data_IF_323512477618
#
_entry.id   IF_323512477618
#
_cell.length_a   1.000
_cell.length_b   1.000
_cell.length_c   1.000
_cell.angle_alpha   90.00
_cell.angle_beta   90.00
_cell.angle_gamma   90.00
#
_symmetry.space_group_name_H-M   'P 1'
#
loop_
_entity.id
_entity.type
_entity.pdbx_description
1 polymer ?
#
# COMPACT_ATOMS: atom_id res chain seq x y z
N UNK A 1 -4.85 6.36 -14.60
CA UNK A 1 -4.15 5.21 -15.21
C UNK A 1 -5.17 3.95 -15.00
N UNK A 2 -5.21 3.41 -14.09
CA UNK A 2 -6.18 2.59 -13.96
C UNK A 2 -7.15 2.23 -14.50
N UNK A 3 -8.29 3.41 -14.77
CA UNK A 3 -9.70 3.29 -15.22
C UNK A 3 -8.99 3.10 -16.99
N UNK A 4 -7.91 3.42 -17.36
CA UNK A 4 -7.02 2.98 -19.02
C UNK A 4 -7.15 1.79 -18.94
N UNK A 5 -6.55 1.37 -18.16
CA UNK A 5 -5.88 -0.28 -18.17
C UNK A 5 -7.23 -0.83 -18.03
N UNK A 6 -7.71 -0.79 -16.91
CA UNK A 6 -9.26 -1.77 -16.90
C UNK A 6 -10.31 -1.46 -18.41
N UNK A 7 -10.46 -0.43 -19.21
CA UNK A 7 -10.76 -0.39 -20.10
C UNK A 7 -10.28 -1.15 -21.21
N UNK A 8 -9.05 -0.91 -21.51
CA UNK A 8 -8.68 -1.81 -22.51
C UNK A 8 -8.33 -3.18 -21.58
N UNK A 9 -8.41 -4.06 -20.69
CA UNK A 9 -8.80 -4.84 -20.20
C UNK A 9 -9.99 -5.65 -20.19
N UNK A 10 -11.34 -5.34 -20.16
CA UNK A 10 -12.73 -5.16 -20.41
C UNK A 10 -12.44 -5.41 -21.58
N UNK A 11 -11.96 -4.54 -22.37
CA UNK A 11 -12.49 -4.88 -24.32
C UNK A 11 -11.83 -5.86 -25.01
N UNK A 12 -10.86 -6.88 -24.32
CA UNK A 12 -10.43 -8.14 -24.69
C UNK A 12 -10.79 -9.19 -23.99
N UNK A 13 -12.23 -9.01 -22.94
CA UNK A 13 -12.31 -10.25 -22.50
C UNK A 13 -13.40 -11.00 -22.98
N UNK A 14 -13.57 -12.23 -23.32
CA UNK A 14 -15.02 -12.54 -24.01
C UNK A 14 -16.14 -13.38 -22.89
N UNK A 15 -15.02 -13.87 -21.75
CA UNK A 15 -16.34 -14.11 -20.75
C UNK A 15 -16.28 -13.38 -19.45
N UNK A 16 -17.58 -12.89 -19.17
CA UNK A 16 -18.13 -12.22 -18.16
C UNK A 16 -17.22 -12.85 -16.79
N UNK A 17 -17.63 -14.14 -16.64
CA UNK A 17 -16.82 -14.98 -15.19
C UNK A 17 -15.18 -14.86 -15.19
N UNK A 18 -15.05 -14.48 -16.29
CA UNK A 18 -13.31 -14.28 -15.99
C UNK A 18 -12.34 -13.13 -15.96
N UNK A 19 -13.89 -11.89 -15.87
CA UNK A 19 -12.96 -10.51 -15.65
C UNK A 19 -12.75 -10.40 -15.05
N UNK A 20 -11.39 -9.81 -14.59
CA UNK A 20 -10.65 -9.51 -13.14
C UNK A 20 -10.28 -10.67 -12.04
N UNK A 21 -10.60 -11.92 -12.82
CA UNK A 21 -10.01 -12.74 -11.61
C UNK A 21 -8.98 -13.09 -12.01
N UNK A 22 -7.86 -13.04 -13.40
CA UNK A 22 -6.55 -13.38 -13.87
C UNK A 22 -5.47 -12.45 -12.61
N UNK A 23 -3.79 -12.99 -12.83
CA UNK A 23 -3.03 -12.24 -12.19
C UNK A 23 -2.87 -10.89 -13.19
N UNK A 24 -3.46 -9.88 -13.24
CA UNK A 24 -3.41 -9.18 -14.57
C UNK A 24 -2.57 -7.47 -14.03
N UNK A 25 -2.04 -6.83 -14.78
CA UNK A 25 -1.18 -5.80 -14.19
C UNK A 25 -2.08 -4.70 -13.42
N UNK A 26 -3.48 -4.53 -14.43
CA UNK A 26 -4.69 -4.00 -13.28
C UNK A 26 -4.76 -4.19 -12.05
N UNK A 27 -5.52 -5.62 -11.95
CA UNK A 27 -5.58 -6.76 -11.11
C UNK A 27 -4.53 -6.15 -9.98
N UNK A 28 -3.30 -6.02 -10.33
CA UNK A 28 -1.85 -5.91 -9.43
C UNK A 28 -1.87 -4.44 -8.98
N UNK A 29 -2.33 -3.85 -9.63
CA UNK A 29 -2.53 -1.96 -9.74
C UNK A 29 -3.53 -1.98 -8.48
N UNK A 30 -4.38 -2.73 -8.66
CA UNK A 30 -5.93 -2.52 -7.49
C UNK A 30 -5.44 -3.15 -6.27
N UNK A 31 -4.77 -4.00 -6.11
CA UNK A 31 -4.41 -4.83 -4.98
C UNK A 31 -3.33 -3.83 -4.15
N UNK A 32 -2.53 -3.46 -5.08
CA UNK A 32 -1.73 -1.96 -4.44
C UNK A 32 -2.57 -0.60 -3.86
N UNK A 33 -3.65 -0.55 -4.82
CA UNK A 33 -4.34 1.01 -4.43
C UNK A 33 -5.32 0.53 -3.19
N UNK A 34 -5.72 -0.97 -2.87
CA UNK A 34 -6.27 -0.85 -1.76
C UNK A 34 -5.62 -1.36 -0.52
N UNK A 35 -4.33 -1.77 -0.52
CA UNK A 35 -3.80 -2.02 0.21
C UNK A 35 -3.13 -0.07 0.65
N UNK A 36 -2.90 0.44 0.03
CA UNK A 36 -2.01 1.79 0.55
C UNK A 36 -3.04 2.44 1.23
N UNK A 37 -4.71 2.66 0.09
CA UNK A 37 -6.01 3.13 0.66
C UNK A 37 -6.48 2.66 1.94
N UNK A 38 -6.42 1.60 2.25
CA UNK A 38 -7.40 0.38 2.63
C UNK A 38 -7.23 0.32 4.13
N UNK A 39 -5.67 -0.12 3.81
CA UNK A 39 -4.88 -0.57 5.29
C UNK A 39 -6.06 0.24 6.68
N UNK A 40 -5.95 1.31 7.01
CA UNK A 40 -6.60 1.79 8.26
C UNK A 40 -8.07 1.51 8.02
N UNK A 41 -8.64 1.13 7.13
CA UNK A 41 -10.00 1.01 7.12
C UNK A 41 -10.29 -0.38 7.42
N UNK A 42 -9.63 -1.23 7.12
CA UNK A 42 -9.39 -2.58 6.93
C UNK A 42 -9.20 -2.66 8.41
N UNK A 43 -8.27 -2.09 9.44
CA UNK A 43 -7.75 -2.12 10.31
C UNK A 43 -9.32 -1.86 11.31
N UNK A 44 -9.96 -0.76 11.27
CA UNK A 44 -11.23 -0.40 11.81
C UNK A 44 -12.17 -1.57 11.73
N UNK A 45 -12.40 -1.93 11.00
CA UNK A 45 -13.69 -2.82 9.98
C UNK A 45 -13.48 -4.50 11.07
N UNK A 46 -11.95 -4.62 10.31
CA UNK A 46 -11.56 -6.46 11.26
C UNK A 46 -11.03 -6.59 12.22
N UNK A 47 -10.48 -5.78 12.67
CA UNK A 47 -9.17 -5.68 13.80
C UNK A 47 -9.94 -6.11 15.41
N UNK A 48 -11.02 -5.67 15.39
CA UNK A 48 -12.66 -6.04 16.51
C UNK A 48 -12.57 -7.42 16.62
N UNK A 49 -13.34 -7.54 15.74
CA UNK A 49 -13.55 -9.08 15.58
C UNK A 49 -12.30 -10.39 15.48
N UNK A 50 -11.65 -9.60 14.97
CA UNK A 50 -10.33 -10.64 14.53
C UNK A 50 -9.56 -11.15 15.91
N UNK A 51 -9.27 -9.99 16.71
CA UNK A 51 -8.90 -9.91 18.02
C UNK A 51 -9.47 -10.55 18.99
N UNK A 52 -10.73 -11.07 18.95
CA UNK A 52 -11.93 -11.87 19.62
C UNK A 52 -11.57 -13.40 19.42
N UNK A 53 -11.60 -13.38 18.38
CA UNK A 53 -10.49 -14.73 17.38
C UNK A 53 -9.61 -15.30 18.06
N UNK A 54 -8.76 -14.17 18.60
CA UNK A 54 -7.19 -14.35 18.79
C UNK A 54 -7.34 -14.96 20.24
N UNK A 55 -8.41 -13.93 20.76
CA UNK A 55 -8.23 -14.36 22.13
C UNK A 55 -8.98 -15.57 22.86
N UNK A 56 -10.01 -15.91 22.30
CA UNK A 56 -11.15 -16.89 22.76
C UNK A 56 -10.41 -18.27 22.19
N UNK A 57 -10.10 -18.61 20.68
CA UNK A 57 -9.12 -19.46 20.32
C UNK A 57 -10.27 -20.67 20.05
N UNK A 58 -11.40 -20.71 20.06
CA UNK A 58 -12.81 -21.71 20.13
C UNK A 58 -12.38 -22.47 18.44
N UNK A 59 -12.41 -24.03 19.07
CA UNK A 59 -12.18 -24.90 17.46
C UNK A 59 -13.47 -24.59 16.67
N UNK A 60 -12.96 -24.89 15.57
CA UNK A 60 -14.28 -24.61 14.17
C UNK A 60 -13.73 -25.79 13.25
N UNK A 61 -13.00 -26.64 13.76
CA UNK A 61 -12.91 -27.71 12.74
C UNK A 61 -14.56 -28.57 12.61
N UNK A 62 -14.89 -28.44 11.02
CA UNK A 62 -16.40 -29.32 10.98
C UNK A 62 -16.31 -30.05 9.80
N UNK A 63 -15.26 -30.59 9.77
CA UNK A 63 -15.14 -31.64 8.32
C UNK A 63 -14.86 -32.74 8.92
N UNK A 64 -16.05 -33.99 9.02
CA UNK A 64 -15.97 -35.15 9.64
C UNK A 64 -14.75 -35.94 9.39
N UNK A 65 -14.02 -36.23 8.65
CA UNK A 65 -12.81 -36.91 8.25
C UNK A 65 -11.52 -36.50 9.60
N UNK A 66 -11.40 -35.71 9.86
CA UNK A 66 -10.67 -34.51 10.91
C UNK A 66 -11.24 -35.02 12.51
N UNK A 67 -12.80 -34.62 12.67
CA UNK A 67 -13.70 -34.69 13.45
C UNK A 67 -14.72 -35.89 13.69
N UNK A 68 -14.78 -36.73 13.83
CA UNK A 68 -15.46 -38.00 14.53
C UNK A 68 -16.44 -37.52 15.46
N UNK A 69 -16.23 -36.99 16.45
CA UNK A 69 -17.89 -36.70 17.28
C UNK A 69 -18.33 -35.55 16.78
N UNK A 70 -19.96 -36.13 16.65
CA UNK A 70 -20.90 -35.21 15.75
C UNK A 70 -21.27 -34.13 17.08
N UNK A 71 -21.27 -34.12 17.70
CA UNK A 71 -21.52 -33.64 18.99
C UNK A 71 -20.61 -32.10 19.14
N UNK A 72 -19.15 -32.49 18.83
CA UNK A 72 -18.58 -31.49 18.98
C UNK A 72 -18.19 -30.73 17.52
N UNK A 73 -18.99 -31.59 16.61
CA UNK A 73 -18.73 -30.85 14.74
C UNK A 73 -20.20 -29.75 15.25
N UNK A 74 -21.07 -29.79 15.82
CA UNK A 74 -22.60 -29.11 16.06
C UNK A 74 -21.89 -28.16 17.09
N UNK A 75 -20.76 -28.12 17.78
CA UNK A 75 -20.30 -27.10 18.57
C UNK A 75 -19.34 -26.04 18.04
N UNK A 76 -18.79 -26.96 16.86
CA UNK A 76 -17.73 -25.97 16.51
C UNK A 76 -18.28 -25.49 15.09
N UNK A 77 -19.72 -25.70 14.67
CA UNK A 77 -20.22 -25.36 13.63
C UNK A 77 -20.73 -24.13 14.24
N UNK A 78 -21.61 -24.22 15.67
CA UNK A 78 -22.04 -22.84 16.14
C UNK A 78 -20.96 -21.55 16.57
N UNK A 79 -19.64 -21.95 16.69
CA UNK A 79 -18.34 -20.90 17.32
C UNK A 79 -18.48 -20.65 15.47
N UNK A 80 -18.28 -21.08 14.81
CA UNK A 80 -18.19 -21.01 13.04
C UNK A 80 -18.87 -20.02 12.81
N UNK A 81 -20.33 -19.95 13.24
CA UNK A 81 -21.44 -19.46 12.93
C UNK A 81 -21.53 -17.66 13.38
N UNK A 82 -20.89 -18.02 14.81
CA UNK A 82 -20.83 -16.66 15.55
C UNK A 82 -19.75 -15.98 14.97
N UNK A 83 -18.58 -16.54 14.54
CA UNK A 83 -17.53 -15.64 14.22
C UNK A 83 -17.97 -15.00 12.76
N UNK A 84 -17.97 -15.83 12.06
CA UNK A 84 -18.37 -15.14 10.86
C UNK A 84 -19.45 -14.43 10.44
N UNK A 85 -20.33 -14.40 11.55
CA UNK A 85 -22.04 -13.30 11.17
C UNK A 85 -21.47 -12.08 11.82
N UNK A 86 -20.30 -11.85 13.07
CA UNK A 86 -19.54 -10.30 13.31
C UNK A 86 -18.78 -10.30 12.27
N UNK A 87 -17.95 -11.13 12.08
CA UNK A 87 -17.22 -10.29 10.56
C UNK A 87 -18.08 -10.14 9.49
N UNK A 88 -18.97 -10.25 8.84
CA UNK A 88 -19.81 -10.22 8.44
C UNK A 88 -20.44 -8.80 8.50
N UNK A 89 -21.48 -8.77 9.95
CA UNK A 89 -21.92 -7.36 9.95
C UNK A 89 -20.80 -6.54 9.84
N UNK A 90 -19.75 -6.94 10.54
CA UNK A 90 -18.44 -5.48 10.87
C UNK A 90 -18.13 -5.13 8.88
N UNK A 91 -18.52 -5.48 8.37
CA UNK A 91 -17.88 -5.74 7.00
C UNK A 91 -18.82 -4.93 6.27
N UNK A 92 -20.18 -5.61 6.45
CA UNK A 92 -21.35 -4.85 5.31
C UNK A 92 -21.76 -3.29 6.32
N UNK A 93 -21.53 -3.21 7.53
CA UNK A 93 -22.03 -1.99 8.01
C UNK A 93 -20.61 -1.14 7.96
N UNK A 94 -19.44 -1.54 7.18
CA UNK A 94 -18.69 -0.53 7.29
C UNK A 94 -18.28 0.51 5.46
N UNK A 95 -19.53 0.09 5.31
CA UNK A 95 -19.62 0.35 3.57
C UNK A 95 -19.13 2.27 3.75
N UNK A 96 -19.80 3.11 4.55
CA UNK A 96 -19.56 4.51 4.97
C UNK A 96 -18.35 4.93 5.01
N UNK A 97 -17.57 3.97 5.89
CA UNK A 97 -15.85 4.18 6.00
C UNK A 97 -14.99 4.30 4.81
N UNK A 98 -15.84 3.21 4.00
CA UNK A 98 -14.75 2.95 2.78
C UNK A 98 -14.13 4.55 2.40
N UNK A 99 -12.76 4.12 1.96
CA UNK A 99 -11.74 5.36 1.44
C UNK A 99 -12.20 6.33 0.03
N UNK A 100 -12.25 6.99 0.14
CA UNK A 100 -12.80 7.58 -1.20
C UNK A 100 -12.29 7.42 -2.24
N UNK A 101 -11.19 7.28 -2.15
CA UNK A 101 -10.07 7.64 -3.73
C UNK A 101 -10.68 5.15 -3.74
N UNK A 102 -10.68 4.27 -3.04
CA UNK A 102 -11.30 3.21 -3.43
C UNK A 102 -12.63 3.38 -3.81
N UNK A 103 -13.39 3.99 -3.26
CA UNK A 103 -15.40 4.50 -4.00
C UNK A 103 -14.77 4.86 -5.44
N UNK A 104 -14.13 5.89 -6.08
CA UNK A 104 -14.07 6.72 -6.86
C UNK A 104 -13.53 5.39 -8.03
N UNK A 105 -12.55 4.01 -7.94
CA UNK A 105 -11.94 3.18 -8.53
C UNK A 105 -13.41 2.30 -8.22
N UNK A 106 -13.79 2.13 -7.52
CA UNK A 106 -15.17 1.45 -7.40
C UNK A 106 -16.09 1.62 -8.63
N UNK A 107 -16.76 2.97 -8.63
CA UNK A 107 -17.46 3.83 -9.58
C UNK A 107 -16.97 3.59 -10.62
N UNK A 108 -15.37 3.95 -11.34
CA UNK A 108 -14.94 3.94 -12.57
C UNK A 108 -15.42 2.12 -13.27
N UNK A 109 -15.05 1.41 -12.39
CA UNK A 109 -15.04 -0.31 -12.54
C UNK A 109 -16.87 -0.81 -12.96
N UNK A 110 -17.37 -0.03 -11.86
CA UNK A 110 -18.65 -0.48 -12.39
C UNK A 110 -19.57 0.45 -13.68
N UNK A 111 -19.19 1.79 -13.77
CA UNK A 111 -19.53 2.17 -14.86
C UNK A 111 -18.81 1.88 -16.29
N UNK A 112 -17.60 1.30 -16.28
CA UNK A 112 -17.27 0.36 -17.40
C UNK A 112 -18.07 -1.13 -17.28
N UNK A 113 -18.33 -1.55 -16.30
CA UNK A 113 -18.98 -3.01 -16.67
C UNK A 113 -20.39 -2.69 -16.96
N UNK A 114 -20.75 -1.41 -16.61
CA UNK A 114 -22.43 -1.17 -17.62
C UNK A 114 -22.40 -0.56 -18.69
N UNK A 115 -21.26 0.28 -19.16
CA UNK A 115 -21.12 0.50 -20.52
C UNK A 115 -20.77 -0.93 -21.51
N UNK A 116 -19.70 -1.86 -21.19
CA UNK A 116 -19.48 -2.97 -21.87
C UNK A 116 -20.82 -4.15 -21.73
N UNK A 117 -21.57 -3.92 -20.68
CA UNK A 117 -22.37 -5.44 -20.06
C UNK A 117 -23.53 -4.74 -19.69
N UNK A 118 -23.90 -4.29 -20.87
CA UNK A 118 -25.29 -3.38 -20.41
C UNK A 118 -26.67 -4.24 -20.24
N UNK A 119 -26.76 -5.67 -20.55
CA UNK A 119 -27.80 -6.26 -20.36
C UNK A 119 -27.55 -8.02 -19.13
N UNK A 120 -25.83 -7.28 -18.14
CA UNK A 120 -25.99 -8.52 -17.64
C UNK A 120 -25.86 -7.09 -16.27
N UNK A 121 -26.86 -7.02 -15.42
CA UNK A 121 -26.97 -5.97 -14.15
C UNK A 121 -25.75 -6.17 -13.29
N UNK A 122 -25.87 -7.78 -12.88
CA UNK A 122 -25.19 -8.35 -11.94
C UNK A 122 -23.40 -8.67 -11.97
N UNK A 123 -22.66 -8.10 -13.57
CA UNK A 123 -21.75 -7.97 -13.87
C UNK A 123 -20.79 -7.23 -12.84
N UNK A 124 -21.79 -5.56 -12.77
CA UNK A 124 -21.91 -4.49 -12.20
C UNK A 124 -21.07 -5.23 -10.46
N UNK A 125 -21.69 -6.07 -10.03
CA UNK A 125 -21.41 -6.61 -8.35
C UNK A 125 -20.39 -7.23 -8.68
N UNK A 126 -20.11 -8.32 -9.51
CA UNK A 126 -19.16 -9.30 -9.35
C UNK A 126 -18.06 -8.63 -9.42
N UNK A 127 -17.41 -7.47 -10.04
CA UNK A 127 -16.28 -6.85 -10.39
C UNK A 127 -15.92 -6.02 -9.33
N UNK A 128 -16.56 -5.36 -8.68
CA UNK A 128 -16.77 -5.06 -7.54
C UNK A 128 -15.85 -6.16 -6.14
N UNK A 129 -17.14 -6.90 -6.12
CA UNK A 129 -16.79 -8.45 -5.15
C UNK A 129 -15.43 -8.81 -5.46
N UNK A 130 -15.18 -8.82 -6.72
CA UNK A 130 -13.82 -9.57 -7.30
C UNK A 130 -12.40 -9.35 -6.45
N UNK A 131 -12.94 -7.52 -6.34
CA UNK A 131 -11.70 -6.71 -6.02
C UNK A 131 -11.78 -6.64 -4.55
N UNK A 132 -12.92 -6.10 -3.54
CA UNK A 132 -13.09 -6.31 -2.57
C UNK A 132 -13.02 -7.16 -1.23
N UNK A 133 -13.47 -8.16 -1.60
CA UNK A 133 -14.03 -9.61 -1.05
C UNK A 133 -12.97 -10.33 -1.27
N UNK A 134 -12.45 -10.91 -2.55
CA UNK A 134 -11.30 -11.56 -3.07
C UNK A 134 -10.10 -11.83 -2.97
N UNK A 135 -9.64 -9.66 -3.08
CA UNK A 135 -8.71 -9.80 -3.10
C UNK A 135 -8.12 -8.87 -2.04
N UNK A 136 -8.94 -8.53 -0.89
CA UNK A 136 -9.01 -7.26 0.01
C UNK A 136 -8.82 -8.51 1.46
N UNK A 137 -10.34 -8.14 1.33
CA UNK A 137 -10.81 -9.09 3.59
C UNK A 137 -10.56 -10.09 3.27
N UNK A 138 -10.91 -11.41 2.10
CA UNK A 138 -10.37 -12.79 2.55
C UNK A 138 -9.04 -12.77 2.46
N UNK A 139 -8.37 -11.94 1.52
CA UNK A 139 -6.39 -12.58 1.98
C UNK A 139 -6.09 -11.82 3.42
N UNK A 140 -7.16 -10.50 3.95
CA UNK A 140 -6.75 -9.80 5.54
C UNK A 140 -6.92 -11.23 6.62
N UNK A 141 -8.17 -11.69 6.21
CA UNK A 141 -8.92 -12.90 7.21
C UNK A 141 -7.91 -13.81 6.79
N UNK A 142 -7.91 -14.32 6.05
CA UNK A 142 -6.65 -15.79 6.03
C UNK A 142 -5.36 -15.46 6.25
N UNK A 143 -4.52 -13.77 6.35
CA UNK A 143 -3.17 -13.77 6.08
C UNK A 143 -3.43 -12.46 7.15
N UNK A 144 -3.39 -12.71 8.16
CA UNK A 144 -3.69 -11.03 9.13
C UNK A 144 -2.66 -10.44 9.13
N UNK A 145 -1.71 -10.98 9.38
CA UNK A 145 -0.07 -10.55 9.49
C UNK A 145 0.63 -10.13 8.35
N UNK A 146 0.14 -10.20 6.95
CA UNK A 146 0.34 -9.66 6.00
C UNK A 146 -0.51 -8.18 5.98
N UNK A 147 -1.25 -8.20 6.61
CA UNK A 147 -2.04 -6.50 6.50
C UNK A 147 -1.88 -5.99 7.92
N UNK A 148 -0.26 -6.26 8.69
CA UNK A 148 -0.65 -5.88 9.94
C UNK A 148 -1.81 -5.69 10.92
N UNK A 149 -2.64 -6.70 10.67
CA UNK A 149 -3.67 -6.94 11.50
C UNK A 149 -3.05 -7.39 13.26
N UNK A 150 -2.13 -8.07 13.29
CA UNK A 150 -1.70 -9.03 14.45
C UNK A 150 -0.22 -9.28 14.23
N UNK A 151 0.45 -8.68 15.06
CA UNK A 151 1.92 -9.21 15.06
C UNK A 151 2.41 -11.16 15.69
N UNK A 152 1.51 -11.41 16.71
CA UNK A 152 1.30 -12.58 16.90
C UNK A 152 1.63 -14.14 16.12
N UNK A 153 2.53 -14.75 16.57
CA UNK A 153 2.22 -16.13 15.87
C UNK A 153 1.37 -17.29 16.18
N UNK A 154 0.40 -17.26 14.88
CA UNK A 154 -1.04 -18.21 15.20
C UNK A 154 -0.49 -19.59 15.05
N UNK A 155 -0.93 -20.23 16.05
CA UNK A 155 -1.17 -22.06 15.89
C UNK A 155 -2.06 -22.33 14.74
N UNK A 156 -1.82 -23.39 14.40
CA UNK A 156 -2.58 -24.29 13.28
C UNK A 156 -4.36 -24.57 13.08
N UNK A 157 -4.69 -24.41 14.67
CA UNK A 157 -5.98 -24.22 15.09
C UNK A 157 -6.55 -22.99 14.88
N UNK A 158 -6.07 -21.52 14.99
CA UNK A 158 -6.54 -20.44 14.51
C UNK A 158 -6.69 -20.34 12.95
N UNK A 159 -5.16 -20.96 12.69
CA UNK A 159 -5.39 -20.86 11.07
C UNK A 159 -6.35 -21.44 10.64
N UNK A 160 -6.30 -22.29 10.94
CA UNK A 160 -7.54 -23.29 10.29
C UNK A 160 -8.96 -22.85 10.48
N UNK A 161 -9.13 -22.25 11.81
CA UNK A 161 -10.67 -21.14 11.37
C UNK A 161 -10.33 -19.84 11.02
N UNK A 162 -9.65 -18.95 10.97
CA UNK A 162 -9.52 -18.18 10.09
C UNK A 162 -9.57 -18.33 8.36
N UNK A 163 -9.05 -19.42 8.08
CA UNK A 163 -9.37 -20.12 6.50
C UNK A 163 -10.74 -20.76 6.27
N UNK A 164 -11.69 -21.03 7.69
CA UNK A 164 -12.60 -21.58 7.23
C UNK A 164 -13.70 -20.31 7.10
N UNK A 165 -13.23 -19.09 8.18
CA UNK A 165 -14.13 -18.05 8.38
C UNK A 165 -13.77 -17.05 6.46
N UNK A 166 -12.80 -17.15 5.86
CA UNK A 166 -12.39 -16.18 4.86
C UNK A 166 -13.23 -17.11 3.74
N UNK A 167 -13.27 -18.54 4.05
CA UNK A 167 -13.95 -19.21 2.81
C UNK A 167 -15.43 -19.05 2.93
N UNK A 168 -15.88 -18.97 4.03
CA UNK A 168 -17.59 -18.81 4.09
C UNK A 168 -18.29 -17.21 3.62
N UNK A 169 -17.03 -16.30 4.24
CA UNK A 169 -17.56 -14.86 3.81
C UNK A 169 -17.29 -14.38 1.88
N UNK A 170 -15.75 -15.37 1.35
CA UNK A 170 -15.95 -15.24 -0.01
C UNK A 170 -16.86 -16.05 -0.67
N UNK A 171 -17.45 -16.93 -0.26
CA UNK A 171 -18.53 -17.96 -0.78
C UNK A 171 -19.86 -17.07 -0.82
N UNK A 172 -20.16 -16.58 0.13
CA UNK A 172 -21.47 -15.48 0.42
C UNK A 172 -21.01 -14.17 -0.55
N UNK A 173 -20.47 -13.76 -1.18
CA UNK A 173 -19.90 -12.25 -1.75
C UNK A 173 -19.99 -13.03 -2.92
N UNK A 174 -19.79 -14.00 -3.38
CA UNK A 174 -19.90 -14.75 -4.32
C UNK A 174 -21.53 -15.15 -5.03
N UNK A 175 -22.44 -15.61 -4.15
CA UNK A 175 -23.57 -15.88 -4.35
C UNK A 175 -24.10 -15.09 -4.32
N UNK A 176 -24.11 -13.09 -3.54
CA UNK A 176 -24.70 -12.00 -3.81
C UNK A 176 -24.17 -11.27 -5.27
N UNK A 177 -23.64 -12.18 -6.02
CA UNK A 177 -22.77 -11.52 -7.36
C UNK A 177 -23.29 -12.31 -8.75
N UNK A 178 -23.21 -13.79 -8.58
CA UNK A 178 -23.30 -14.30 -9.61
C UNK A 178 -24.03 -15.32 -9.21
N UNK A 179 -25.19 -15.18 -8.51
CA UNK A 179 -26.13 -16.34 -8.28
C UNK A 179 -25.99 -17.74 -8.56
N UNK A 180 -24.71 -18.10 -8.63
CA UNK A 180 -24.19 -19.43 -8.60
C UNK A 180 -23.54 -19.85 -7.65
N UNK A 181 -24.11 -20.57 -6.73
CA UNK A 181 -22.95 -21.12 -5.26
C UNK A 181 -22.21 -22.21 -6.12
N UNK A 182 -20.82 -22.06 -6.04
CA UNK A 182 -19.72 -22.79 -6.39
C UNK A 182 -19.56 -23.62 -5.15
N UNK A 183 -20.24 -24.27 -4.76
CA UNK A 183 -20.34 -25.27 -3.51
C UNK A 183 -19.31 -26.41 -4.10
N UNK A 184 -18.08 -26.52 -3.72
CA UNK A 184 -16.92 -27.65 -4.01
C UNK A 184 -16.48 -28.68 -2.79
N UNK A 185 -17.44 -28.34 -1.38
CA UNK A 185 -17.03 -28.99 -0.14
C UNK A 185 -18.42 -29.18 0.42
N UNK A 186 -19.11 -30.41 0.37
CA UNK A 186 -20.07 -30.92 0.83
C UNK A 186 -20.94 -30.68 2.46
N UNK A 187 -19.47 -30.77 3.11
CA UNK A 187 -19.47 -30.89 4.74
C UNK A 187 -19.87 -29.24 4.87
N UNK A 188 -19.57 -28.12 4.27
CA UNK A 188 -20.05 -26.85 4.22
C UNK A 188 -21.34 -26.19 3.90
N UNK A 189 -22.30 -27.48 3.43
CA UNK A 189 -23.56 -26.98 2.82
C UNK A 189 -24.41 -26.23 4.18
N UNK A 190 -24.28 -26.70 5.37
CA UNK A 190 -25.48 -26.50 6.58
C UNK A 190 -24.56 -24.75 7.03
N UNK A 191 -23.52 -24.63 6.99
CA UNK A 191 -22.53 -23.20 7.19
C UNK A 191 -23.78 -22.13 6.51
N UNK A 192 -23.18 -22.90 4.75
CA UNK A 192 -23.97 -21.90 3.63
C UNK A 192 -25.57 -21.89 3.67
N UNK A 193 -26.39 -23.10 4.34
CA UNK A 193 -27.50 -22.56 4.49
C UNK A 193 -27.75 -21.46 5.07
N UNK A 194 -27.10 -21.41 6.42
CA UNK A 194 -27.47 -20.53 7.54
C UNK A 194 -26.90 -18.70 7.42
N UNK A 195 -26.07 -18.78 6.01
CA UNK A 195 -26.06 -17.50 5.44
C UNK A 195 -26.28 -16.77 4.41
N UNK A 196 -27.08 -18.32 3.32
CA UNK A 196 -27.68 -17.77 2.24
C UNK A 196 -28.82 -17.65 1.58
N UNK A 197 -29.79 -16.89 2.94
CA UNK A 197 -30.80 -15.83 3.77
C UNK A 197 -30.89 -14.66 2.55
N UNK A 198 -31.81 -14.04 1.76
CA UNK A 198 -32.26 -13.20 0.91
C UNK A 198 -31.46 -11.84 2.15
N UNK A 199 -31.52 -11.42 3.37
CA UNK A 199 -31.32 -10.67 4.31
C UNK A 199 -29.74 -10.81 3.69
N UNK A 200 -29.15 -11.47 4.02
CA UNK A 200 -27.08 -11.69 3.90
C UNK A 200 -26.64 -11.14 2.19
N UNK A 201 -27.69 -11.52 1.52
CA UNK A 201 -27.27 -10.94 -0.19
C UNK A 201 -27.93 -9.83 -0.45
N UNK A 202 -29.11 -9.46 0.48
CA UNK A 202 -29.04 -8.08 0.37
C UNK A 202 -28.12 -6.92 0.60
N UNK A 203 -28.06 -7.75 1.91
CA UNK A 203 -26.50 -6.73 2.69
C UNK A 203 -25.45 -6.40 2.13
N UNK A 204 -25.23 -7.60 1.12
CA UNK A 204 -23.68 -7.44 0.20
C UNK A 204 -24.30 -6.62 -0.63
N UNK A 205 -25.27 -6.90 -1.36
CA UNK A 205 -25.57 -5.68 -2.35
C UNK A 205 -25.36 -4.54 -2.21
N UNK A 206 -25.88 -3.74 -0.95
CA UNK A 206 -26.62 -2.35 -0.54
C UNK A 206 -24.82 -2.38 -0.22
N UNK A 207 -23.79 -2.79 0.44
CA UNK A 207 -22.84 -2.61 0.84
C UNK A 207 -21.96 -2.25 -1.03
N UNK A 208 -22.06 -3.01 -1.64
CA UNK A 208 -21.53 -2.85 -2.93
C UNK A 208 -21.88 -1.72 -3.89
N UNK A 209 -23.33 -1.52 -4.01
CA UNK A 209 -23.84 -0.33 -3.98
C UNK A 209 -23.28 0.79 -3.49
N UNK A 210 -23.10 0.86 -1.82
CA UNK A 210 -22.69 2.51 -1.61
C UNK A 210 -21.03 2.55 -1.83
N UNK A 211 -20.59 1.65 -1.65
CA UNK A 211 -18.97 1.95 -2.00
C UNK A 211 -18.63 1.93 -3.68
N UNK A 212 -19.95 1.99 -4.77
CA UNK A 212 -19.66 1.91 -5.83
C UNK A 212 -20.60 3.29 -6.39
N UNK A 213 -21.69 3.57 -5.28
CA UNK A 213 -22.63 4.85 -6.15
C UNK A 213 -22.10 5.90 -6.24
N UNK A 214 -20.42 6.22 -5.75
CA UNK A 214 -20.60 7.57 -5.99
C UNK A 214 -18.89 8.22 -7.04
N UNK A 215 -18.81 9.03 -7.72
CA UNK A 215 -17.55 9.49 -8.42
C UNK A 215 -17.41 10.59 -7.79
N UNK A 216 -17.96 11.36 -7.16
CA UNK A 216 -17.88 12.66 -5.88
C UNK A 216 -18.70 12.16 -4.88
N UNK A 217 -18.14 11.56 -3.58
CA UNK A 217 -18.72 12.05 -2.15
C UNK A 217 -18.55 13.44 -1.93
N UNK A 218 -19.27 14.64 -2.34
CA UNK A 218 -18.95 15.69 -1.42
C UNK A 218 -17.82 15.34 -0.32
N UNK A 219 -16.51 15.79 -0.21
CA UNK A 219 -15.68 15.87 0.74
C UNK A 219 -16.70 15.12 1.91
N UNK A 220 -16.55 14.05 2.37
CA UNK A 220 -16.98 13.72 3.89
C UNK A 220 -15.61 13.01 4.11
N UNK A 221 -15.18 14.39 5.16
CA UNK A 221 -13.95 14.15 5.75
C UNK A 221 -13.26 12.58 6.05
N UNK A 222 -12.41 11.61 5.67
CA UNK A 222 -11.69 11.16 6.17
C UNK A 222 -11.25 11.98 7.78
N UNK A 223 -12.50 11.96 8.40
CA UNK A 223 -12.45 12.52 9.85
C UNK A 223 -11.41 11.68 11.07
N UNK A 224 -10.65 11.25 10.30
CA UNK A 224 -9.49 10.32 11.94
C UNK A 224 -8.71 10.88 10.43
N UNK A 225 -7.58 12.27 11.25
CA UNK A 225 -6.31 12.04 10.40
C UNK A 225 -5.31 10.61 10.68
N UNK A 226 -4.62 10.26 9.35
CA UNK A 226 -3.88 9.37 9.79
C UNK A 226 -2.37 9.67 9.69
N UNK A 227 -2.10 9.60 11.06
CA UNK A 227 -0.43 9.69 11.70
C UNK A 227 0.88 9.48 10.26
N UNK A 228 1.25 10.25 10.10
CA UNK A 228 2.61 9.41 9.24
C UNK A 228 3.20 9.98 9.83
N UNK A 229 3.79 10.82 10.59
CA UNK A 229 4.86 10.73 11.46
C UNK A 229 4.62 11.55 12.55
N UNK A 230 5.53 11.00 13.66
CA UNK A 230 5.49 11.85 14.87
C UNK A 230 6.90 11.65 16.17
N UNK A 231 7.00 12.72 16.63
CA UNK A 231 8.29 12.60 17.06
C UNK A 231 8.66 13.82 18.07
N UNK A 232 9.45 14.12 19.10
CA UNK A 232 9.93 14.72 19.64
C UNK A 232 11.50 15.60 19.33
N UNK A 233 10.93 16.85 18.64
CA UNK A 233 12.08 18.18 18.34
C UNK A 233 12.24 19.23 18.79
N UNK A 234 13.41 20.34 19.00
CA UNK A 234 13.19 21.55 19.43
C UNK A 234 12.90 22.66 18.53
N UNK A 235 11.90 23.59 18.61
CA UNK A 235 11.44 24.61 17.63
C UNK A 235 11.94 25.99 18.27
N UNK A 236 11.96 26.57 17.56
CA UNK A 236 12.77 27.93 17.94
C UNK A 236 11.53 28.57 18.29
N UNK A 237 11.46 30.02 19.03
CA UNK A 237 10.52 30.15 19.36
C UNK A 237 9.32 31.64 18.36
N UNK A 238 8.88 31.51 17.47
CA UNK A 238 8.20 32.68 16.83
C UNK A 238 8.37 34.15 17.74
N UNK A 239 8.26 34.02 18.67
CA UNK A 239 8.31 35.63 19.49
C UNK A 239 6.71 36.26 19.19
N UNK A 240 5.85 36.14 19.95
CA UNK A 240 4.82 37.07 19.89
C UNK A 240 4.98 38.63 20.61
N UNK A 241 6.09 39.18 20.83
CA UNK A 241 6.46 40.52 21.18
C UNK A 241 7.87 40.85 20.90
N UNK A 242 8.09 42.08 19.83
CA UNK A 242 8.82 42.46 19.25
C UNK A 242 10.14 42.19 20.31
N UNK A 243 10.25 42.56 21.55
CA UNK A 243 11.67 42.62 22.02
C UNK A 243 11.94 41.13 23.13
N UNK A 244 11.02 39.85 22.64
CA UNK A 244 10.68 38.87 23.36
C UNK A 244 12.52 37.85 23.07
N UNK A 245 12.93 37.44 24.30
CA UNK A 245 13.93 36.19 23.47
C UNK A 245 13.56 34.99 23.22
N UNK A 246 13.97 34.95 21.88
CA UNK A 246 13.58 33.77 21.18
C UNK A 246 14.38 32.88 21.58
N UNK A 247 14.08 31.92 22.35
CA UNK A 247 14.22 30.58 23.09
C UNK A 247 14.23 29.62 21.97
N UNK A 248 14.72 27.93 22.05
CA UNK A 248 14.49 26.93 21.39
C UNK A 248 13.35 26.47 22.80
N UNK A 249 12.33 25.64 22.22
CA UNK A 249 11.64 24.83 23.29
C UNK A 249 11.46 23.49 22.29
N UNK A 250 11.65 21.99 23.10
CA UNK A 250 11.69 21.07 22.66
C UNK A 250 9.61 20.85 22.78
N UNK A 251 9.61 20.30 21.82
CA UNK A 251 7.74 19.86 21.39
C UNK A 251 7.51 18.72 21.00
N UNK A 252 6.59 18.42 20.80
CA UNK A 252 5.77 16.78 19.86
C UNK A 252 5.24 17.47 18.65
N UNK A 253 5.36 17.04 17.87
CA UNK A 253 5.45 17.31 16.72
C UNK A 253 4.69 16.17 16.04
N UNK A 254 3.30 15.80 15.20
CA UNK A 254 2.71 15.20 14.98
C UNK A 254 2.14 15.49 12.96
N UNK A 255 2.57 15.01 11.85
CA UNK A 255 2.21 14.91 10.92
C UNK A 255 1.11 14.07 10.44
N UNK A 256 0.14 14.61 9.64
CA UNK A 256 -0.87 13.37 9.47
C UNK A 256 -1.62 13.35 7.74
N UNK A 257 -2.77 13.14 7.86
CA UNK A 257 -2.83 13.61 6.63
C UNK A 257 -3.33 14.83 5.31
N UNK A 258 -3.50 15.62 7.19
CA UNK A 258 -4.53 16.65 7.26
C UNK A 258 -3.26 18.20 7.40
N UNK A 259 -2.50 17.56 8.44
CA UNK A 259 -1.73 18.77 8.92
C UNK A 259 -0.63 18.90 9.61
N UNK A 260 0.46 19.53 9.77
CA UNK A 260 1.42 19.29 10.60
C UNK A 260 1.25 20.36 11.87
N UNK A 261 1.23 19.43 13.04
CA UNK A 261 1.24 20.10 14.25
C UNK A 261 1.66 19.79 15.23
N UNK A 262 1.74 20.98 16.63
CA UNK A 262 2.96 20.54 17.23
C UNK A 262 2.36 21.04 19.06
N UNK A 263 2.66 20.31 20.06
CA UNK A 263 2.47 20.36 21.56
C UNK A 263 3.39 20.70 22.38
N UNK A 264 3.00 20.76 23.00
CA UNK A 264 4.03 20.88 24.53
C UNK A 264 4.76 19.43 24.73
N UNK A 265 3.47 18.23 24.47
CA UNK A 265 4.20 16.87 24.98
C UNK A 265 3.07 15.63 24.41
N UNK A 266 3.47 14.71 24.10
CA UNK A 266 2.40 13.51 23.56
C UNK A 266 1.17 13.70 24.10
N UNK A 267 -0.11 13.61 23.61
CA UNK A 267 -1.37 14.07 24.38
C UNK A 267 -1.87 15.15 24.44
N UNK A 268 -1.39 16.00 24.44
CA UNK A 268 -2.13 17.14 24.69
C UNK A 268 -2.25 17.67 23.62
N UNK A 269 -3.11 19.13 23.44
CA UNK A 269 -3.75 19.50 22.72
C UNK A 269 -2.78 20.41 21.84
N UNK A 270 -2.96 21.15 20.42
CA UNK A 270 -2.00 21.23 19.40
C UNK A 270 -1.92 23.15 19.69
N UNK A 271 -0.68 23.34 19.93
CA UNK A 271 -0.17 25.05 20.05
C UNK A 271 -0.56 25.77 18.77
N UNK A 272 -0.05 24.95 18.12
CA UNK A 272 -0.71 25.24 16.52
C UNK A 272 -0.82 24.15 15.65
N UNK A 273 -1.45 24.32 14.99
CA UNK A 273 -1.40 23.26 13.73
C UNK A 273 -1.16 24.15 11.75
N UNK A 274 -0.36 23.45 11.52
CA UNK A 274 -0.15 23.96 9.80
C UNK A 274 -0.66 23.05 9.02
N UNK A 275 -2.00 24.02 8.13
CA UNK A 275 -2.60 23.64 6.95
C UNK A 275 -1.53 22.82 6.06
N UNK A 276 -1.63 21.13 5.47
CA UNK A 276 -0.45 20.98 4.44
C UNK A 276 -0.40 22.39 3.36
N UNK A 277 -1.15 22.56 2.56
CA UNK A 277 -1.39 23.68 1.76
C UNK A 277 -0.85 24.56 2.06
N UNK A 278 -0.24 24.91 3.32
CA UNK A 278 0.21 26.36 3.77
C UNK A 278 1.77 25.77 3.83
N UNK A 279 2.37 24.82 3.74
CA UNK A 279 3.95 24.44 3.56
C UNK A 279 4.50 25.20 2.63
N UNK A 280 5.00 26.28 2.23
CA UNK A 280 5.41 26.74 0.80
C UNK A 280 7.06 26.27 0.54
N UNK A 281 7.70 25.53 1.50
CA UNK A 281 9.01 24.89 1.06
C UNK A 281 9.59 24.55 2.48
N UNK A 282 10.76 23.26 2.45
CA UNK A 282 11.06 22.36 3.48
C UNK A 282 12.54 22.06 3.31
N UNK A 283 13.64 23.07 3.77
CA UNK A 283 15.12 22.99 3.47
C UNK A 283 15.50 22.86 4.37
N UNK A 284 16.82 22.24 4.35
CA UNK A 284 18.37 22.55 5.34
C UNK A 284 18.41 23.86 5.48
N UNK A 285 18.95 24.38 6.64
CA UNK A 285 19.37 25.44 7.38
C UNK A 285 20.55 25.01 7.21
N UNK A 286 21.54 26.19 7.26
CA UNK A 286 22.98 26.31 6.91
C UNK A 286 23.08 26.55 9.08
N UNK A 287 24.25 25.74 9.15
CA UNK A 287 24.73 25.05 10.56
C UNK A 287 24.78 26.67 10.86
N UNK A 288 25.81 27.80 10.42
CA UNK A 288 25.99 28.71 11.06
C UNK A 288 24.82 29.77 11.61
N UNK A 289 23.74 29.60 10.60
CA UNK A 289 22.49 30.53 11.09
C UNK A 289 22.35 30.38 12.89
N UNK A 290 22.33 29.17 13.42
CA UNK A 290 22.14 28.91 14.78
C UNK A 290 23.38 28.28 15.25
N UNK A 291 24.61 28.08 15.22
CA UNK A 291 25.42 27.04 15.44
C UNK A 291 24.86 25.56 16.49
N UNK A 292 23.90 25.65 15.24
CA UNK A 292 23.24 24.01 15.48
C UNK A 292 22.82 23.07 14.55
N UNK A 293 23.32 21.47 14.79
CA UNK A 293 23.28 20.80 13.87
C UNK A 293 21.81 20.55 13.68
N UNK A 294 21.83 19.43 12.40
CA UNK A 294 20.03 19.34 12.50
C UNK A 294 19.00 19.78 12.18
N UNK A 295 19.65 21.10 11.86
CA UNK A 295 18.68 21.98 11.68
C UNK A 295 18.05 22.17 10.33
N UNK A 296 16.32 22.07 9.95
CA UNK A 296 15.61 22.50 9.25
C UNK A 296 14.67 23.26 9.09
N UNK A 297 14.11 23.85 8.45
CA UNK A 297 13.31 25.02 7.91
C UNK A 297 11.29 24.93 7.68
N UNK A 298 10.83 24.76 8.01
CA UNK A 298 9.14 24.82 7.13
C UNK A 298 9.09 26.41 6.80
N UNK A 299 8.92 26.71 5.63
CA UNK A 299 8.22 27.90 5.35
C UNK A 299 7.18 27.74 4.87
N UNK A 300 6.01 28.84 5.86
CA UNK A 300 4.57 29.30 5.62
C UNK A 300 4.33 30.48 5.14
N UNK A 301 3.37 31.21 4.54
CA UNK A 301 3.17 32.49 4.07
C UNK A 301 3.69 33.53 4.96
N UNK A 302 3.41 33.38 6.20
CA UNK A 302 3.71 34.41 7.09
C UNK A 302 4.57 34.45 8.06
N UNK A 303 5.53 33.59 8.39
CA UNK A 303 6.74 33.04 8.68
C UNK A 303 7.69 31.96 8.32
N UNK A 304 8.96 31.88 8.54
CA UNK A 304 9.68 30.74 8.98
C UNK A 304 9.44 30.05 10.37
N UNK A 305 9.28 28.38 10.26
CA UNK A 305 9.70 27.88 11.51
C UNK A 305 10.95 26.85 11.39
N UNK A 306 11.63 27.65 12.52
CA UNK A 306 12.90 26.74 12.68
C UNK A 306 12.69 25.27 13.49
N UNK A 307 13.51 24.22 13.07
CA UNK A 307 13.12 23.21 13.88
C UNK A 307 14.68 22.28 13.89
N UNK A 308 15.03 21.61 15.17
CA UNK A 308 16.31 21.30 15.38
C UNK A 308 15.68 19.62 15.73
N UNK A 309 16.02 18.41 14.94
CA UNK A 309 15.70 17.27 14.79
C UNK A 309 17.16 16.36 16.15
N UNK A 310 16.83 15.56 16.57
CA UNK A 310 17.79 14.90 17.72
C UNK A 310 19.26 14.66 17.35
N UNK A 311 19.23 13.80 15.82
CA UNK A 311 19.90 13.53 14.65
C UNK A 311 19.75 13.56 13.52
N UNK A 312 20.84 13.54 12.57
CA UNK A 312 20.65 13.76 11.08
C UNK A 312 19.72 12.07 10.12
N UNK A 313 19.48 11.16 10.80
CA UNK A 313 18.56 10.58 10.25
C UNK A 313 17.28 11.01 10.69
N UNK A 314 16.95 11.45 12.19
CA UNK A 314 15.42 11.65 11.94
C UNK A 314 15.39 13.53 11.14
N UNK A 315 16.36 14.30 11.03
CA UNK A 315 16.44 15.23 10.50
C UNK A 315 16.00 15.06 8.92
N UNK A 316 16.96 13.78 8.42
CA UNK A 316 16.46 13.54 6.46
C UNK A 316 14.63 13.29 6.78
N UNK A 317 14.60 12.06 7.29
CA UNK A 317 13.23 11.39 7.88
C UNK A 317 11.93 12.92 7.69
N UNK A 318 12.38 13.62 8.16
CA UNK A 318 11.36 14.78 8.23
C UNK A 318 11.37 15.73 7.28
N UNK A 319 12.43 16.13 6.54
CA UNK A 319 12.62 16.72 5.89
C UNK A 319 12.31 16.15 4.26
N UNK A 320 12.17 14.86 4.33
CA UNK A 320 11.88 13.87 2.65
C UNK A 320 10.79 13.83 3.30
N UNK A 321 9.73 13.55 4.02
CA UNK A 321 7.88 13.33 4.29
C UNK A 321 7.36 14.74 3.68
N UNK A 322 8.01 15.91 4.42
CA UNK A 322 7.47 16.87 4.31
C UNK A 322 7.33 17.85 3.14
N UNK A 323 8.95 17.71 2.73
CA UNK A 323 9.26 18.13 0.85
C UNK A 323 8.48 17.25 0.21
N UNK A 324 8.22 15.95 0.62
CA UNK A 324 7.05 14.94 -0.58
C UNK A 324 6.09 15.74 -0.21
N UNK A 325 5.29 16.16 0.66
CA UNK A 325 3.59 16.61 0.59
C UNK A 325 3.71 17.95 0.11
N UNK A 326 4.70 18.92 0.07
CA UNK A 326 5.20 20.48 -0.25
C UNK A 326 5.21 20.18 -1.63
N UNK A 327 6.15 19.37 -2.76
CA UNK A 327 5.59 19.21 -4.01
C UNK A 327 4.42 18.87 -4.60
N UNK A 328 3.67 19.11 -3.89
CA UNK A 328 1.95 18.56 -4.18
C UNK A 328 1.35 19.99 -4.19
N UNK A 329 1.47 20.68 -3.32
CA UNK A 329 1.32 22.20 -3.22
C UNK A 329 1.50 23.38 -4.22
N UNK A 330 -0.15 23.73 -4.54
CA UNK A 330 0.04 24.75 -5.48
C UNK A 330 0.83 26.23 -5.31
N UNK A 331 1.22 26.25 -4.01
CA UNK A 331 1.68 27.62 -3.77
C UNK A 331 3.27 27.52 -3.34
N UNK A 332 3.93 26.32 -3.88
CA UNK A 332 5.18 25.91 -3.46
C UNK A 332 6.22 26.88 -4.18
N UNK A 333 7.27 27.67 -3.02
CA UNK A 333 7.97 28.53 -3.74
C UNK A 333 9.18 27.74 -4.63
N UNK A 334 9.81 28.65 -5.57
CA UNK A 334 10.99 28.33 -6.25
C UNK A 334 12.28 28.00 -5.97
N UNK A 335 11.94 29.37 -5.16
CA UNK A 335 13.34 30.06 -4.34
C UNK A 335 13.12 30.03 -2.51
N UNK A 336 14.33 29.52 -1.84
CA UNK A 336 14.52 29.68 -0.49
C UNK A 336 15.40 30.60 -0.08
N UNK A 337 15.66 30.93 1.48
CA UNK A 337 16.28 31.10 1.86
C UNK A 337 16.81 30.06 3.03
N UNK A 338 18.39 30.29 2.94
CA UNK A 338 18.93 28.37 3.50
C UNK A 338 19.45 29.16 5.23
N UNK A 339 19.76 30.12 5.24
CA UNK A 339 20.08 31.01 6.24
C UNK A 339 19.18 31.47 7.16
N UNK A 340 19.59 31.53 8.19
CA UNK A 340 17.78 32.76 9.04
C UNK A 340 18.08 33.89 8.98
N UNK A 341 16.37 34.40 9.37
CA UNK A 341 17.02 35.83 9.45
C UNK A 341 16.73 36.46 10.82
N UNK A 342 17.86 37.14 10.85
CA UNK A 342 18.14 37.76 12.13
C UNK A 342 18.97 38.60 12.30
N UNK A 343 18.61 39.69 13.60
CA UNK A 343 18.92 41.19 13.34
C UNK A 343 18.76 41.98 12.10
N UNK A 344 17.78 42.04 11.64
CA UNK A 344 17.14 42.56 10.27
C UNK A 344 17.43 42.10 9.53
N UNK A 345 18.49 41.40 8.95
CA UNK A 345 18.77 40.80 7.82
C UNK A 345 18.84 39.23 7.34
N UNK A 346 18.80 38.80 6.61
CA UNK A 346 19.11 37.00 5.95
C UNK A 346 20.85 36.69 6.06
N UNK A 347 20.70 35.98 7.45
CA UNK A 347 22.23 35.31 7.03
C UNK A 347 22.81 34.84 5.78
N UNK A 348 22.36 34.14 4.60
CA UNK A 348 22.61 33.46 3.54
C UNK A 348 23.06 34.88 2.56
N UNK A 349 22.31 35.85 2.45
CA UNK A 349 22.32 36.88 1.21
C UNK A 349 22.65 38.45 1.82
N UNK A 350 22.73 38.89 3.48
CA UNK A 350 22.66 40.02 4.09
C UNK A 350 21.87 40.50 3.05
N UNK A 351 20.68 40.14 2.62
CA UNK A 351 19.49 41.07 2.00
C UNK A 351 18.25 41.54 3.59
N UNK A 352 18.54 43.18 3.89
CA UNK A 352 17.15 43.49 4.62
C UNK A 352 16.09 43.47 4.86
N UNK A 353 15.23 43.15 4.23
CA UNK A 353 14.12 43.01 3.72
C UNK A 353 13.61 41.70 4.12
N UNK A 354 12.87 41.17 5.27
CA UNK A 354 12.54 39.74 5.23
C UNK A 354 11.56 39.16 4.16
N UNK A 355 10.58 39.62 3.50
CA UNK A 355 9.74 39.24 2.56
C UNK A 355 10.50 39.62 0.93
N UNK A 356 11.98 39.46 0.71
CA UNK A 356 12.47 38.76 -0.34
C UNK A 356 12.12 37.47 -1.30
N UNK A 357 12.06 37.73 -2.13
CA UNK A 357 12.44 36.28 -2.80
C UNK A 357 13.91 35.59 -2.20
N UNK A 358 13.75 33.90 -2.12
CA UNK A 358 15.29 32.67 -1.63
C UNK A 358 16.44 33.26 -2.88
N UNK A 359 17.33 32.99 -1.87
CA UNK A 359 18.44 33.24 -2.78
C UNK A 359 18.64 32.02 -3.57
N UNK A 360 18.38 31.03 -2.76
CA UNK A 360 18.56 28.95 -3.15
C UNK A 360 17.39 28.76 -3.53
N UNK A 361 17.61 27.76 -5.24
CA UNK A 361 16.61 27.09 -5.61
C UNK A 361 16.23 26.11 -4.39
N UNK A 362 14.91 25.91 -4.12
CA UNK A 362 14.28 24.69 -3.64
C UNK A 362 14.74 23.39 -4.17
N UNK A 363 15.46 22.40 -3.27
CA UNK A 363 15.51 21.04 -3.91
C UNK A 363 14.59 20.14 -4.87
N UNK A 364 15.11 19.81 -5.71
CA UNK A 364 14.37 19.50 -7.00
C UNK A 364 14.49 17.91 -6.80
N UNK A 365 15.19 17.18 -6.14
CA UNK A 365 15.40 15.80 -6.00
C UNK A 365 14.28 14.47 -5.77
N UNK A 366 13.78 14.15 -6.59
CA UNK A 366 13.12 13.19 -6.80
C UNK A 366 14.19 11.87 -6.86
N UNK A 367 14.86 11.80 -5.71
CA UNK A 367 15.24 10.21 -5.36
C UNK A 367 14.17 9.47 -4.72
N UNK A 368 12.99 8.70 -5.51
CA UNK A 368 12.69 7.42 -5.52
C UNK A 368 13.54 6.63 -5.00
N UNK A 369 14.58 6.55 -4.06
CA UNK A 369 14.72 5.46 -3.62
C UNK A 369 13.76 4.99 -2.75
N UNK A 370 12.96 4.03 -3.62
CA UNK A 370 12.91 2.63 -2.56
C UNK A 370 13.73 2.40 -2.12
N UNK A 371 13.78 2.08 -0.80
CA UNK A 371 14.70 1.00 0.06
C UNK A 371 14.86 -0.06 -0.02
N UNK A 372 15.32 -0.17 -1.54
CA UNK A 372 15.73 -1.18 -2.13
C UNK A 372 17.16 -1.20 -2.24
N UNK A 373 18.22 -2.07 -1.44
CA UNK A 373 19.62 -1.91 -1.46
C UNK A 373 19.80 -2.42 -2.64
N UNK A 374 20.06 -1.45 -4.37
CA UNK A 374 20.09 -1.84 -5.49
C UNK A 374 21.14 -3.30 -5.18
N UNK A 375 22.74 -2.86 -4.69
CA UNK A 375 23.49 -3.95 -4.85
C UNK A 375 23.07 -4.93 -4.14
N UNK A 376 22.55 -5.30 -3.35
CA UNK A 376 21.90 -6.48 -2.56
C UNK A 376 20.61 -7.49 -3.35
N UNK A 377 19.77 -6.67 -3.95
CA UNK A 377 18.99 -6.48 -5.22
C UNK A 377 19.55 -7.66 -6.10
N UNK A 378 20.38 -6.49 -6.93
CA UNK A 378 20.86 -7.40 -7.83
C UNK A 378 22.03 -8.16 -8.02
N UNK A 379 23.09 -8.58 -6.57
CA UNK A 379 23.48 -9.82 -6.25
C UNK A 379 22.50 -11.05 -6.26
N UNK A 380 21.41 -10.60 -5.29
CA UNK A 380 19.82 -11.91 -5.17
C UNK A 380 19.74 -12.08 -6.85
N UNK A 381 19.30 -10.96 -7.46
CA UNK A 381 18.52 -11.49 -9.14
C UNK A 381 19.46 -11.63 -9.96
N UNK A 382 20.86 -11.63 -9.85
CA UNK A 382 22.12 -12.17 -10.63
C UNK A 382 22.37 -13.78 -10.11
N UNK A 383 22.25 -14.21 -8.95
CA UNK A 383 22.43 -15.47 -7.85
C UNK A 383 21.34 -16.52 -8.65
N UNK A 384 20.08 -16.34 -8.49
CA UNK A 384 18.66 -16.77 -8.98
C UNK A 384 18.46 -16.90 -10.32
N UNK A 385 19.14 -15.65 -11.24
CA UNK A 385 19.18 -15.87 -12.63
C UNK A 385 20.21 -17.48 -12.86
N UNK A 386 21.26 -17.01 -12.77
CA UNK A 386 21.89 -18.43 -12.70
C UNK A 386 21.80 -19.54 -12.68
N UNK A 387 21.30 -19.36 -10.66
CA UNK A 387 21.15 -20.89 -10.71
C UNK A 387 19.84 -22.00 -11.13
N UNK A 388 19.02 -20.82 -12.03
CA UNK A 388 17.79 -21.56 -12.70
C UNK A 388 18.09 -21.69 -13.96
N UNK A 389 19.17 -20.72 -14.99
CA UNK A 389 19.96 -20.91 -16.27
C UNK A 389 19.12 -21.92 -17.02
N UNK A 390 18.91 -23.06 -16.74
CA UNK A 390 18.58 -24.29 -17.22
C UNK A 390 17.15 -24.16 -17.69
N UNK A 391 16.27 -23.80 -16.74
CA UNK A 391 15.38 -23.20 -16.35
C UNK A 391 14.69 -22.43 -18.02
N UNK A 392 15.07 -21.37 -17.72
CA UNK A 392 14.95 -19.95 -18.70
C UNK A 392 15.58 -20.43 -20.08
N UNK A 393 16.93 -21.11 -20.22
CA UNK A 393 17.14 -21.54 -21.13
C UNK A 393 15.66 -22.27 -21.92
N UNK A 394 15.30 -23.36 -21.25
CA UNK A 394 14.54 -24.38 -21.72
C UNK A 394 13.11 -23.85 -22.41
N UNK A 395 12.99 -23.02 -21.24
CA UNK A 395 11.65 -21.63 -21.90
C UNK A 395 12.07 -20.99 -23.39
N UNK A 396 13.11 -20.61 -23.46
CA UNK A 396 13.70 -20.12 -24.28
C UNK A 396 13.46 -20.78 -25.52
N UNK A 397 13.88 -21.89 -25.52
CA UNK A 397 13.51 -23.21 -26.65
C UNK A 397 12.24 -23.77 -27.05
N UNK A 398 11.51 -23.77 -25.99
CA UNK A 398 10.35 -23.75 -25.69
C UNK A 398 9.69 -22.40 -27.04
N UNK A 399 9.72 -21.24 -26.83
CA UNK A 399 9.12 -20.31 -27.48
C UNK A 399 9.74 -19.96 -28.80
N UNK A 400 11.34 -20.34 -29.08
CA UNK A 400 11.89 -20.17 -30.57
C UNK A 400 11.74 -21.44 -31.08
N UNK A 401 11.03 -22.30 -30.72
CA UNK A 401 10.33 -23.46 -31.53
C UNK A 401 9.40 -22.84 -32.27
N UNK A 402 7.82 -22.27 -31.32
CA UNK A 402 7.09 -21.94 -31.51
C UNK A 402 7.17 -20.78 -32.82
N UNK A 403 7.95 -19.45 -32.27
CA UNK A 403 8.04 -18.81 -33.16
C UNK A 403 8.29 -18.61 -34.72
N UNK A 404 8.91 -19.81 -34.92
CA UNK A 404 9.11 -20.29 -36.40
C UNK A 404 8.03 -20.68 -37.10
N UNK A 405 7.01 -21.27 -36.63
CA UNK A 405 6.13 -21.86 -37.53
C UNK A 405 3.98 -21.83 -36.87
N UNK A 406 4.21 -20.34 -36.25
CA UNK A 406 2.94 -20.24 -36.45
C UNK A 406 2.66 -19.03 -35.14
N UNK A 407 2.50 -17.92 -35.46
CA UNK A 407 2.29 -16.61 -35.08
C UNK A 407 1.08 -16.64 -33.60
N UNK A 408 0.82 -17.53 -32.89
CA UNK A 408 0.43 -17.69 -31.99
C UNK A 408 0.71 -18.33 -30.43
N UNK A 409 0.53 -18.19 -29.10
CA UNK A 409 0.55 -18.21 -28.11
C UNK A 409 1.14 -19.57 -28.07
N UNK A 410 2.18 -19.35 -26.85
CA UNK A 410 2.70 -20.59 -26.28
C UNK A 410 2.29 -21.18 -24.97
N UNK A 411 1.93 -22.41 -24.93
CA UNK A 411 1.47 -23.26 -23.82
C UNK A 411 2.79 -23.94 -23.17
N UNK A 412 2.84 -23.52 -22.06
CA UNK A 412 3.76 -24.21 -20.91
C UNK A 412 2.83 -25.00 -19.88
N UNK A 413 3.46 -26.28 -18.99
CA UNK A 413 3.00 -26.59 -18.66
C UNK A 413 2.11 -26.09 -17.32
N UNK A 414 2.72 -25.19 -17.05
CA UNK A 414 2.05 -24.10 -15.63
C UNK A 414 1.88 -22.26 -15.99
N UNK A 415 2.13 -22.20 -17.22
CA UNK A 415 1.78 -20.80 -17.84
C UNK A 415 1.39 -20.57 -19.25
N UNK A 416 0.66 -19.73 -19.43
CA UNK A 416 -0.13 -18.89 -20.80
C UNK A 416 1.22 -17.49 -21.36
N UNK A 417 1.46 -17.48 -22.56
CA UNK A 417 2.56 -16.55 -22.88
C UNK A 417 1.81 -16.00 -24.27
N UNK A 418 1.42 -14.95 -23.56
CA UNK A 418 0.62 -14.01 -24.60
C UNK A 418 1.19 -13.49 -26.05
N UNK A 419 2.16 -13.13 -25.58
CA UNK A 419 3.28 -12.62 -26.65
C UNK A 419 5.15 -12.89 -26.50
N UNK A 420 4.91 -14.28 -27.54
CA UNK A 420 6.18 -15.47 -27.47
C UNK A 420 6.85 -14.54 -27.92
N UNK A 421 6.96 -13.52 -28.95
CA UNK A 421 8.21 -12.55 -29.66
C UNK A 421 8.54 -11.99 -28.41
N UNK A 422 7.98 -10.90 -27.74
CA UNK A 422 7.96 -10.10 -26.99
C UNK A 422 9.09 -10.56 -25.75
N UNK A 423 8.22 -11.94 -25.31
CA UNK A 423 9.10 -12.84 -24.16
C UNK A 423 10.56 -13.32 -24.38
N UNK A 424 10.56 -13.97 -25.83
CA UNK A 424 11.62 -14.32 -26.07
C UNK A 424 13.14 -13.24 -25.94
N UNK A 425 12.80 -12.15 -26.70
CA UNK A 425 13.20 -10.82 -26.57
C UNK A 425 14.09 -10.46 -25.05
N UNK A 426 12.80 -10.29 -24.73
CA UNK A 426 13.48 -10.09 -23.39
C UNK A 426 13.89 -11.18 -22.11
N UNK A 427 13.71 -12.51 -22.37
CA UNK A 427 14.98 -13.62 -21.47
C UNK A 427 15.96 -13.64 -22.76
N UNK A 428 16.04 -13.39 -24.17
CA UNK A 428 17.66 -13.32 -24.47
C UNK A 428 17.96 -12.24 -24.03
N UNK A 429 17.52 -10.95 -23.85
CA UNK A 429 18.31 -9.72 -23.30
C UNK A 429 18.59 -9.95 -21.85
N UNK A 430 17.94 -10.69 -20.72
CA UNK A 430 17.77 -10.95 -19.44
C UNK A 430 19.13 -11.98 -19.45
N UNK A 431 19.28 -12.99 -19.94
CA UNK A 431 20.40 -14.01 -20.49
C UNK A 431 21.88 -13.31 -20.93
N UNK A 432 21.47 -12.32 -21.58
CA UNK A 432 22.81 -11.76 -22.31
C UNK A 432 23.99 -10.65 -21.19
N UNK A 433 22.44 -10.34 -20.19
CA UNK A 433 22.81 -8.91 -19.39
C UNK A 433 24.03 -10.02 -18.35
N UNK A 434 23.27 -11.14 -17.88
CA UNK A 434 23.29 -11.75 -16.67
C UNK A 434 24.62 -12.41 -17.11
N UNK A 435 25.19 -13.17 -18.03
CA UNK A 435 26.38 -13.52 -18.45
C UNK A 435 27.62 -12.26 -18.44
N UNK A 436 27.17 -11.39 -19.05
CA UNK A 436 28.53 -10.04 -19.09
C UNK A 436 28.31 -9.97 -17.71
N UNK A 437 27.50 -9.73 -16.97
CA UNK A 437 27.92 -9.60 -15.09
C UNK A 437 28.45 -10.69 -14.56
N UNK A 438 28.32 -11.80 -14.87
CA UNK A 438 29.38 -12.79 -14.62
C UNK A 438 30.44 -13.25 -14.93
N UNK A 439 30.96 -12.71 -16.14
CA UNK A 439 31.76 -12.69 -16.67
C UNK A 439 32.42 -12.15 -16.41
N UNK A 440 32.73 -10.78 -15.88
CA UNK A 440 32.98 -9.27 -15.39
C UNK A 440 33.22 -9.81 -13.66
N UNK A 441 32.37 -10.43 -13.33
CA UNK A 441 32.49 -11.08 -11.75
C UNK A 441 33.39 -11.81 -11.54
N UNK A 442 33.72 -12.37 -12.75
CA UNK A 442 34.75 -13.80 -12.91
C UNK A 442 36.49 -12.81 -12.59
N UNK A 443 36.00 -11.91 -13.47
CA UNK A 443 37.71 -11.65 -14.03
C UNK A 443 38.07 -10.61 -12.96
N UNK A 444 37.13 -9.99 -12.02
CA UNK A 444 37.30 -9.11 -11.05
C UNK A 444 37.53 -10.06 -9.86
N UNK A 445 36.96 -11.37 -9.81
CA UNK A 445 37.32 -12.62 -8.35
C UNK A 445 38.86 -12.94 -9.26
N UNK A 446 39.27 -13.41 -10.35
CA UNK A 446 40.24 -13.45 -10.63
C UNK A 446 41.55 -12.66 -10.96
N UNK A 447 41.53 -11.44 -10.58
CA UNK A 447 42.24 -9.71 -10.44
C UNK A 447 42.52 -9.72 -9.24
N UNK A 448 41.34 -10.18 -8.02
CA UNK A 448 41.33 -10.00 -6.57
C UNK A 448 42.50 -11.35 -6.12
N UNK A 449 42.44 -12.51 -7.12
CA UNK A 449 43.12 -13.40 -6.83
C UNK A 449 44.58 -13.72 -6.94
N UNK A 450 45.01 -12.71 -7.80
CA UNK A 450 46.59 -12.44 -8.76
C UNK A 450 46.85 -11.34 -8.09
N UNK A 451 46.32 -10.37 -7.47
CA UNK A 451 46.26 -9.45 -6.23
C UNK A 451 46.99 -9.81 -4.81
N UNK A 452 46.06 -10.74 -4.32
CA UNK A 452 45.88 -11.25 -3.23
C UNK A 452 47.37 -12.86 -3.07
N UNK A 453 47.56 -12.64 -4.13
CA UNK A 453 49.42 -13.60 -4.25
C UNK A 453 49.86 -12.54 -3.00
N UNK A 454 50.40 -13.43 -1.40
CA UNK A 454 51.00 -12.64 -1.14
C UNK A 454 52.38 -14.16 -1.52
N UNK A 455 53.62 -13.48 -1.13
CA UNK A 455 54.38 -12.27 -0.92
C UNK A 455 55.99 -12.22 -1.74
N UNK A 456 55.99 -10.89 -1.91
CA UNK A 456 57.59 -9.96 -1.63
C UNK A 456 57.43 -8.69 -2.12
N UNK A 457 57.91 -7.60 -1.16
CA UNK A 457 58.59 -7.94 0.06
C UNK A 457 58.37 -7.02 1.37
#
# INVERSE_FOLDING_TARGET
>A
MIKALATWEISKVTDVNTIFRGNTLVSKMMDEVMRLAGLHYLHETLRPSLEQVFAEKKPCEIDPTKVKDATVIQTNMENLKEYVQRIFEAITGSALHCPTLMCQVFHDLRELASTYFPNNKEVRYSIISGFIFLRFFAPAILGPRLFDLTNEQMDDQTNRTLTLISKTIQSLCNVASAKTPRCNEEYMSCMYETFYTDVHVTAVRQFLEIISATSNPIHKNLDTPVVLKEGTMTKRAQGRKRFGRKNFKMRYFKLTTRDLSYSKHKGKEPLCTISLPDILAVERVHEDSFKKNNMFQIVQPERVLYIQANNCVEEKEWVDVLAKICRTNERRLARFHPGAFVSGHWLCCKNTCEGTEGCENVSSSLDLQMNVDSETELARLHCLTISHMDRLENIMRACGCQAVFTGDICFLPRALIEDVQSCFKTLTALRDTVYTLEQEHRSYLRSIAREMKYGSK
#
